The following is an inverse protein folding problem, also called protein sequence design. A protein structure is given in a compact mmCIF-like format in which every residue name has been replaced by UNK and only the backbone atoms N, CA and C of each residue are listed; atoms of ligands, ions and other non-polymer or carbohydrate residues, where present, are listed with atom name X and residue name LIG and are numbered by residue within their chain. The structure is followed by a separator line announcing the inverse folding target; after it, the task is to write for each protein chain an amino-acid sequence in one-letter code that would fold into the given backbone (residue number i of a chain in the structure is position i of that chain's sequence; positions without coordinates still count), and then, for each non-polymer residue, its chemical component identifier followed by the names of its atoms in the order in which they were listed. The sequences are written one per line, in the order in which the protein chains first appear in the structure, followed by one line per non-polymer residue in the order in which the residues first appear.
data_IF_108304279963
#
_entry.id   IF_108304279963
#
_cell.length_a   1.000
_cell.length_b   1.000
_cell.length_c   1.000
_cell.angle_alpha   90.00
_cell.angle_beta   90.00
_cell.angle_gamma   90.00
#
_symmetry.space_group_name_H-M   'P 1'
#
loop_
_entity.id
_entity.type
_entity.pdbx_description
1 polymer ?
#
# COMPACT_ATOMS: atom_id res chain seq x y z
N UNK A 1 38.68 -1.85 26.44
CA UNK A 1 38.17 -2.61 24.69
C UNK A 1 37.77 -3.73 25.28
N UNK A 2 38.38 -5.13 25.51
CA UNK A 2 37.49 -6.47 25.20
C UNK A 2 35.82 -6.19 26.34
N UNK A 3 35.83 -5.72 27.48
CA UNK A 3 34.89 -5.58 28.20
C UNK A 3 33.62 -5.32 27.47
N UNK A 4 33.81 -3.57 26.67
CA UNK A 4 32.89 -3.08 26.13
C UNK A 4 32.25 -3.72 24.79
N UNK A 5 33.11 -4.69 24.23
CA UNK A 5 32.67 -5.24 23.43
C UNK A 5 31.66 -6.79 24.11
N UNK A 6 32.36 -7.08 24.75
CA UNK A 6 31.60 -7.85 25.29
C UNK A 6 30.01 -8.11 26.03
N UNK A 7 30.02 -6.40 26.56
CA UNK A 7 28.65 -5.86 26.72
C UNK A 7 27.70 -5.48 25.59
N UNK A 8 28.62 -5.24 24.70
CA UNK A 8 27.62 -4.81 22.90
C UNK A 8 27.33 -6.25 22.79
N UNK A 9 27.77 -7.08 22.73
CA UNK A 9 27.79 -8.64 22.43
C UNK A 9 26.45 -9.15 22.76
N UNK A 10 26.76 -8.76 24.38
CA UNK A 10 25.63 -9.13 24.92
C UNK A 10 24.05 -8.56 24.82
N UNK A 11 24.21 -7.47 24.40
CA UNK A 11 22.60 -6.55 24.30
C UNK A 11 22.33 -6.87 23.42
N UNK A 12 23.13 -7.26 22.13
CA UNK A 12 22.69 -7.69 20.79
C UNK A 12 22.27 -8.84 20.98
N UNK A 13 22.45 -10.29 21.62
CA UNK A 13 22.04 -11.23 21.76
C UNK A 13 20.19 -11.53 22.41
N UNK A 14 20.44 -9.81 23.21
CA UNK A 14 19.01 -9.92 24.13
C UNK A 14 17.88 -9.35 23.64
N UNK A 15 18.41 -9.22 21.91
CA UNK A 15 17.16 -8.59 21.08
C UNK A 15 16.42 -10.04 20.65
N UNK A 16 15.43 -10.85 21.96
CA UNK A 16 15.12 -11.92 21.43
C UNK A 16 13.71 -11.35 20.57
N UNK A 17 13.14 -11.45 19.92
CA UNK A 17 12.55 -11.26 19.08
C UNK A 17 10.93 -12.13 20.06
N UNK A 18 10.52 -11.62 20.72
CA UNK A 18 9.69 -12.60 21.57
C UNK A 18 8.53 -12.74 19.95
N UNK A 19 8.87 -13.53 19.68
CA UNK A 19 7.46 -14.18 18.48
C UNK A 19 6.34 -14.28 19.26
N UNK A 20 5.14 -13.79 18.84
CA UNK A 20 3.55 -14.40 19.50
C UNK A 20 3.40 -15.74 19.74
N UNK A 21 3.74 -16.41 20.68
CA UNK A 21 3.46 -18.26 20.60
C UNK A 21 1.75 -18.14 20.05
N UNK A 22 1.40 -18.37 18.80
CA UNK A 22 0.31 -18.70 18.46
C UNK A 22 0.14 -18.88 17.08
N UNK A 23 -1.42 -19.46 16.65
CA UNK A 23 -1.37 -19.80 15.51
C UNK A 23 -2.71 -19.46 15.19
N UNK A 24 -3.46 -18.76 13.81
CA UNK A 24 -4.49 -18.85 13.51
C UNK A 24 -5.33 -19.65 12.74
N UNK A 25 -6.53 -20.44 14.13
CA UNK A 25 -6.95 -21.65 13.50
C UNK A 25 -7.90 -21.71 12.40
N UNK A 26 -8.43 -20.39 12.72
CA UNK A 26 -9.65 -20.70 11.14
C UNK A 26 -9.22 -19.25 10.36
N UNK A 27 -9.23 -18.82 9.91
CA UNK A 27 -9.24 -17.40 8.98
C UNK A 27 -10.60 -17.40 7.73
N UNK A 28 -11.54 -16.41 7.81
CA UNK A 28 -12.21 -16.79 6.83
C UNK A 28 -13.26 -14.91 6.73
N UNK A 29 -12.71 -14.74 4.83
CA UNK A 29 -12.66 -13.75 4.20
C UNK A 29 -13.94 -13.14 3.45
N UNK A 30 -14.49 -12.65 3.72
CA UNK A 30 -15.74 -12.03 2.76
C UNK A 30 -15.83 -10.78 2.21
N UNK A 31 -15.43 -10.34 1.13
CA UNK A 31 -15.31 -9.73 0.50
C UNK A 31 -16.29 -9.43 -0.75
N UNK A 32 -17.00 -8.12 -0.42
CA UNK A 32 -18.43 -7.98 -1.26
C UNK A 32 -17.94 -6.19 -2.23
N UNK A 33 -17.89 -6.76 -3.59
CA UNK A 33 -17.35 -5.90 -4.56
C UNK A 33 -18.28 -4.98 -5.66
N UNK A 34 -18.45 -3.63 -5.06
CA UNK A 34 -19.53 -2.92 -5.50
C UNK A 34 -19.29 -2.92 -7.19
N UNK A 35 -20.44 -2.33 -7.74
CA UNK A 35 -19.53 -2.01 -9.59
C UNK A 35 -18.94 -0.76 -9.53
N UNK A 36 -19.04 0.14 -8.39
CA UNK A 36 -17.76 1.15 -8.40
C UNK A 36 -16.57 0.88 -8.16
N UNK A 37 -15.84 -0.52 -8.10
CA UNK A 37 -14.86 -0.80 -8.13
C UNK A 37 -14.06 -0.67 -5.92
N UNK A 38 -15.30 -0.40 -5.40
CA UNK A 38 -15.03 -0.54 -3.75
C UNK A 38 -15.21 -1.45 -3.49
N UNK A 39 -14.85 -2.19 -2.53
CA UNK A 39 -14.62 -3.43 -1.40
C UNK A 39 -14.96 -3.17 -0.41
N UNK A 40 -15.48 -3.79 0.44
CA UNK A 40 -16.08 -3.92 1.44
C UNK A 40 -15.69 -5.43 2.92
N UNK A 41 -14.66 -5.37 2.86
CA UNK A 41 -14.10 -7.17 3.15
C UNK A 41 -14.35 -7.07 4.71
N UNK A 42 -14.85 -8.21 4.72
CA UNK A 42 -14.68 -8.62 6.52
C UNK A 42 -14.32 -10.00 6.55
N UNK A 43 -13.23 -10.09 7.66
CA UNK A 43 -12.61 -10.74 7.91
C UNK A 43 -12.71 -11.64 9.30
N UNK A 44 -12.77 -12.87 9.58
CA UNK A 44 -13.43 -13.50 10.77
C UNK A 44 -12.52 -14.29 11.65
N UNK A 45 -11.23 -13.97 12.49
CA UNK A 45 -10.14 -14.73 12.70
C UNK A 45 -10.10 -15.46 14.09
N UNK A 46 -9.75 -16.65 14.07
CA UNK A 46 -9.96 -17.53 15.21
C UNK A 46 -8.63 -18.02 15.75
N UNK A 47 -8.13 -17.43 16.44
CA UNK A 47 -6.70 -17.13 17.13
C UNK A 47 -5.80 -18.13 18.20
N UNK A 48 -5.72 -18.95 18.32
CA UNK A 48 -5.17 -19.44 19.64
C UNK A 48 -4.36 -18.91 19.94
N UNK A 49 -3.83 -18.09 21.21
CA UNK A 49 -2.71 -18.09 21.85
C UNK A 49 -2.49 -18.63 22.80
N UNK A 50 -0.94 -19.39 23.33
CA UNK A 50 -0.64 -20.11 24.51
C UNK A 50 -0.40 -18.97 25.64
N UNK A 51 -0.28 -17.36 25.51
CA UNK A 51 0.39 -16.69 26.48
C UNK A 51 -0.82 -15.25 25.83
N UNK A 52 -1.28 -14.30 26.21
CA UNK A 52 -1.53 -12.69 26.50
C UNK A 52 -0.28 -12.03 25.16
N UNK A 53 -0.91 -11.64 24.20
CA UNK A 53 0.59 -11.52 23.45
C UNK A 53 1.33 -10.31 23.62
N UNK A 54 2.80 -9.89 23.84
CA UNK A 54 2.62 -8.32 24.00
C UNK A 54 2.88 -7.69 22.99
N UNK A 55 2.49 -8.12 21.70
CA UNK A 55 2.07 -6.99 20.56
C UNK A 55 1.51 -8.56 19.32
N UNK A 56 0.38 -7.91 18.81
CA UNK A 56 -0.46 -8.65 18.07
C UNK A 56 -0.73 -7.80 17.03
N UNK A 57 0.20 -7.62 15.65
CA UNK A 57 -0.36 -6.56 14.49
C UNK A 57 -1.48 -7.24 13.79
N UNK A 58 -2.15 -6.80 12.40
CA UNK A 58 -2.74 -7.49 11.48
C UNK A 58 -2.22 -6.48 10.43
N UNK A 59 -1.40 -6.34 9.60
CA UNK A 59 -1.00 -6.08 8.26
C UNK A 59 -2.28 -6.09 7.67
N UNK A 60 -2.96 -4.80 6.80
CA UNK A 60 -3.80 -4.35 5.77
C UNK A 60 -3.32 -3.71 4.70
N UNK A 61 -3.86 -3.62 3.66
CA UNK A 61 -3.56 -3.19 2.80
C UNK A 61 -3.57 -1.86 2.51
N UNK A 62 -2.92 -0.97 1.80
CA UNK A 62 -2.52 0.39 2.70
C UNK A 62 -3.71 1.15 2.10
N UNK A 63 -4.63 0.98 1.42
CA UNK A 63 -6.10 1.82 0.90
C UNK A 63 -6.91 1.32 1.74
N UNK A 64 -6.55 0.52 2.72
CA UNK A 64 -7.73 -0.25 3.51
C UNK A 64 -8.52 1.42 4.59
N UNK A 65 -9.37 1.52 4.93
CA UNK A 65 -10.21 2.66 5.48
C UNK A 65 -11.43 1.86 6.15
N UNK A 66 -12.21 2.92 6.71
CA UNK A 66 -13.18 2.73 7.69
C UNK A 66 -13.27 1.26 8.97
N UNK A 67 -11.68 1.27 9.43
CA UNK A 67 -11.12 -0.17 10.08
C UNK A 67 -11.96 -0.28 11.20
N UNK A 68 -13.12 -1.39 11.40
CA UNK A 68 -13.37 -1.58 12.78
C UNK A 68 -12.77 -3.03 13.37
N UNK A 69 -12.42 -3.02 14.37
CA UNK A 69 -12.41 -4.70 15.32
C UNK A 69 -13.21 -4.67 16.18
N UNK A 70 -14.11 -6.01 16.06
CA UNK A 70 -15.15 -6.19 16.83
C UNK A 70 -16.19 -5.01 16.98
N UNK A 71 -16.80 -3.99 15.88
CA UNK A 71 -17.73 -3.46 15.67
C UNK A 71 -17.24 -1.98 16.15
N UNK A 72 -16.06 -2.00 16.97
CA UNK A 72 -15.41 -0.31 17.41
C UNK A 72 -14.21 0.04 16.04
N UNK A 73 -14.48 0.89 16.17
CA UNK A 73 -13.07 2.02 15.62
C UNK A 73 -12.11 1.39 15.98
N UNK A 74 -10.89 1.66 15.04
CA UNK A 74 -9.84 0.91 15.14
C UNK A 74 -8.61 1.78 14.72
N UNK A 75 -7.88 2.36 15.14
CA UNK A 75 -6.38 2.89 15.01
C UNK A 75 -5.62 1.98 13.91
N UNK A 76 -5.04 2.27 12.46
CA UNK A 76 -4.21 1.67 11.42
C UNK A 76 -3.55 2.44 11.28
N UNK A 77 -2.23 2.80 11.90
CA UNK A 77 -1.20 3.72 11.40
C UNK A 77 -0.59 3.00 9.80
N UNK A 78 0.17 3.62 9.23
CA UNK A 78 1.41 3.39 7.92
C UNK A 78 2.22 3.04 8.93
N UNK A 79 2.52 1.52 8.26
CA UNK A 79 4.03 1.14 8.74
C UNK A 79 4.62 0.41 7.25
N UNK A 80 5.69 1.28 6.86
CA UNK A 80 5.73 0.95 5.07
C UNK A 80 4.67 1.64 4.11
N UNK A 81 4.87 0.27 3.47
CA UNK A 81 3.52 0.00 2.31
C UNK A 81 2.26 -0.30 2.86
N UNK A 82 2.13 -0.57 3.86
CA UNK A 82 0.47 -1.39 4.89
C UNK A 82 0.08 -0.24 5.59
N UNK A 83 -1.03 -0.95 6.88
CA UNK A 83 -1.65 -0.05 7.14
C UNK A 83 -1.91 -1.23 8.26
N UNK A 84 -1.09 -1.23 9.51
CA UNK A 84 -1.12 -2.17 11.03
C UNK A 84 -2.02 -1.70 11.98
N UNK A 85 -2.91 -2.99 12.09
CA UNK A 85 -4.17 -2.72 13.30
C UNK A 85 -3.62 -3.53 14.53
N UNK A 86 -3.72 -3.29 15.78
CA UNK A 86 -3.25 -3.25 16.68
C UNK A 86 -4.68 -3.94 17.08
N UNK A 87 -4.01 -5.35 17.25
CA UNK A 87 -5.22 -6.27 17.67
C UNK A 87 -4.81 -6.85 19.46
N UNK A 88 -3.61 -6.29 20.18
CA UNK A 88 -3.38 -6.92 21.50
C UNK A 88 -4.59 -6.87 22.05
N UNK A 89 -4.62 -5.45 22.43
CA UNK A 89 -5.96 -5.63 23.59
C UNK A 89 -7.06 -6.15 22.93
N UNK A 90 -7.36 -6.65 22.02
CA UNK A 90 -8.36 -7.43 21.76
C UNK A 90 -8.47 -9.49 22.18
N UNK A 91 -7.19 -9.15 22.44
CA UNK A 91 -6.36 -11.12 22.92
C UNK A 91 -5.62 -10.57 24.27
N UNK A 92 -6.18 -10.53 24.96
CA UNK A 92 -6.07 -10.05 26.80
C UNK A 92 -5.52 -11.51 27.63
N UNK A 93 -5.84 -12.74 27.14
CA UNK A 93 -5.39 -14.12 28.21
C UNK A 93 -4.81 -14.97 26.72
N UNK A 94 -4.86 -16.25 27.66
CA UNK A 94 -4.36 -17.64 27.03
C UNK A 94 -5.72 -18.00 26.48
N UNK A 95 -5.73 -18.63 25.34
CA UNK A 95 -7.22 -19.78 24.64
C UNK A 95 -7.13 -18.84 23.22
N UNK A 96 -8.63 -19.40 22.99
CA UNK A 96 -8.84 -19.40 21.70
C UNK A 96 -10.28 -18.05 21.73
N UNK A 97 -9.48 -16.86 21.07
CA UNK A 97 -9.97 -16.01 20.02
C UNK A 97 -10.48 -15.58 19.14
N UNK A 98 -12.07 -15.34 19.05
CA UNK A 98 -12.15 -14.64 17.69
C UNK A 98 -12.62 -13.50 17.72
N UNK A 99 -11.95 -12.94 16.47
CA UNK A 99 -11.79 -11.20 16.28
C UNK A 99 -12.73 -11.21 14.75
N UNK A 100 -13.74 -10.00 14.92
CA UNK A 100 -14.08 -9.77 13.59
C UNK A 100 -13.83 -8.46 13.13
N UNK A 101 -12.98 -8.27 11.83
CA UNK A 101 -12.25 -7.33 11.62
C UNK A 101 -13.04 -7.22 10.27
N UNK A 102 -13.51 -5.75 9.78
CA UNK A 102 -14.04 -4.89 8.89
C UNK A 102 -13.21 -3.91 8.22
N UNK A 103 -12.94 -3.84 7.12
CA UNK A 103 -12.79 -2.50 6.42
C UNK A 103 -13.25 -2.23 4.95
N UNK A 104 -13.08 -1.39 4.34
CA UNK A 104 -13.49 -0.52 2.89
C UNK A 104 -12.34 -0.43 2.11
N UNK A 105 -12.14 -1.10 1.01
CA UNK A 105 -11.25 -0.44 0.14
C UNK A 105 -11.63 0.27 -1.61
N UNK A 106 -11.18 1.36 -2.08
CA UNK A 106 -11.82 2.00 -2.45
C UNK A 106 -11.75 2.11 -3.56
N UNK A 107 -10.43 1.75 -4.29
CA UNK A 107 -10.38 1.27 -5.48
C UNK A 107 -9.62 0.02 -5.53
N UNK A 108 -9.76 -1.09 -5.92
CA UNK A 108 -9.70 -2.51 -6.03
C UNK A 108 -9.75 -3.04 -6.91
N UNK A 109 -10.30 -2.08 -7.93
CA UNK A 109 -10.25 -2.26 -9.49
C UNK A 109 -9.91 -1.08 -10.18
N UNK A 110 -8.86 -1.64 -10.83
CA UNK A 110 -8.02 -0.95 -11.74
C UNK A 110 -7.49 -1.20 -12.84
N UNK A 111 -7.06 -0.14 -13.85
CA UNK A 111 -6.84 -0.35 -15.11
C UNK A 111 -5.22 -1.01 -14.96
N UNK A 112 -4.79 -2.11 -15.25
CA UNK A 112 -3.46 -2.16 -16.07
C UNK A 112 -3.07 -2.80 -17.14
N UNK A 113 -1.91 -2.21 -18.03
CA UNK A 113 -2.15 -2.80 -19.54
C UNK A 113 -3.45 -2.78 -20.33
N UNK A 114 -4.33 -1.78 -20.15
CA UNK A 114 -5.65 -1.27 -20.93
C UNK A 114 -6.43 -2.61 -20.77
N UNK A 115 -5.86 -3.33 -19.15
CA UNK A 115 -7.22 -4.04 -18.75
C UNK A 115 -8.09 -3.65 -17.24
N UNK A 116 -9.01 -3.62 -17.00
CA UNK A 116 -9.66 -3.90 -15.72
C UNK A 116 -8.87 -5.14 -15.11
N UNK A 117 -8.33 -4.80 -13.87
CA UNK A 117 -8.06 -5.90 -12.92
C UNK A 117 -8.28 -5.47 -11.45
N UNK A 118 -9.15 -6.27 -11.21
CA UNK A 118 -9.37 -6.63 -9.46
C UNK A 118 -8.43 -7.39 -8.86
N UNK A 119 -7.57 -6.60 -7.78
CA UNK A 119 -6.53 -7.05 -7.26
C UNK A 119 -6.82 -6.92 -5.74
N UNK A 120 -7.09 -8.12 -5.14
CA UNK A 120 -7.69 -8.26 -3.75
C UNK A 120 -6.43 -8.83 -3.13
N UNK A 121 -5.82 -8.33 -2.22
CA UNK A 121 -4.81 -8.92 -0.86
C UNK A 121 -5.49 -9.48 0.00
N UNK A 122 -5.94 -10.79 0.02
CA UNK A 122 -6.77 -11.81 1.04
C UNK A 122 -6.14 -12.25 2.43
N UNK A 123 -4.63 -12.07 2.10
CA UNK A 123 -3.61 -12.40 3.46
C UNK A 123 -2.38 -11.26 3.35
N UNK A 124 -2.15 -10.19 4.06
CA UNK A 124 -1.52 -9.40 3.80
C UNK A 124 0.10 -9.46 4.68
N UNK A 125 0.24 -10.70 4.97
CA UNK A 125 1.41 -10.98 6.38
C UNK A 125 1.26 -10.98 7.02
N UNK A 126 0.25 -11.51 8.18
CA UNK A 126 0.03 -11.78 9.36
C UNK A 126 1.29 -12.55 10.18
N UNK A 127 1.78 -11.94 11.26
CA UNK A 127 2.85 -12.26 12.32
C UNK A 127 2.39 -13.85 12.56
N UNK A 128 1.30 -13.97 12.65
CA UNK A 128 1.07 -15.51 12.98
C UNK A 128 1.18 -16.52 11.67
N UNK A 129 0.90 -17.90 11.43
CA UNK A 129 0.54 -19.15 10.58
C UNK A 129 -0.73 -18.84 10.85
N UNK A 130 -1.53 -18.94 9.45
CA UNK A 130 -3.05 -19.75 9.39
C UNK A 130 -2.92 -20.67 8.94
N UNK A 131 -3.26 -21.92 9.70
CA UNK A 131 -3.56 -23.19 9.73
C UNK A 131 -4.88 -23.56 8.82
N UNK A 132 -5.74 -22.90 8.52
CA UNK A 132 -6.74 -22.89 7.33
C UNK A 132 -7.42 -21.48 7.04
N UNK A 133 -7.55 -21.34 5.77
CA UNK A 133 -7.65 -20.16 5.23
C UNK A 133 -9.59 -20.48 4.19
N UNK A 134 -10.35 -19.87 4.43
CA UNK A 134 -11.56 -19.47 3.40
C UNK A 134 -12.03 -18.06 2.81
N UNK A 135 -12.21 -18.21 1.70
CA UNK A 135 -12.74 -16.93 0.96
C UNK A 135 -13.86 -16.74 0.50
N UNK A 136 -14.62 -15.79 0.70
CA UNK A 136 -15.68 -15.75 -0.67
C UNK A 136 -15.43 -14.53 -1.18
N UNK A 137 -15.26 -13.97 -2.60
CA UNK A 137 -15.70 -12.96 -2.97
C UNK A 137 -16.53 -12.56 -4.18
N UNK A 138 -17.88 -11.88 -3.62
CA UNK A 138 -19.06 -11.91 -4.10
C UNK A 138 -18.48 -10.39 -5.26
N UNK A 139 -19.20 -10.74 -6.67
CA UNK A 139 -18.73 -9.84 -7.93
C UNK A 139 -20.18 -8.68 -8.11
N UNK A 140 -20.09 -7.60 -8.52
CA UNK A 140 -21.21 -7.43 -9.23
C UNK A 140 -22.09 -8.58 -10.33
N UNK A 141 -21.39 -9.13 -10.83
CA UNK A 141 -21.51 -10.06 -12.23
C UNK A 141 -21.00 -11.31 -11.95
N UNK A 142 -21.36 -11.83 -12.71
CA UNK A 142 -20.43 -13.64 -13.28
C UNK A 142 -19.22 -12.84 -14.02
N UNK A 143 -17.59 -13.35 -13.36
CA UNK A 143 -16.98 -13.20 -13.76
C UNK A 143 -16.76 -14.11 -15.46
N UNK A 144 -15.76 -13.54 -16.41
CA UNK A 144 -15.81 -14.13 -17.66
C UNK A 144 -14.51 -14.89 -17.62
N UNK A 145 -13.20 -14.04 -17.04
CA UNK A 145 -11.74 -14.66 -17.04
C UNK A 145 -12.04 -15.56 -15.72
N UNK A 146 -10.52 -16.37 -15.18
CA UNK A 146 -10.01 -17.03 -14.42
C UNK A 146 -9.60 -16.09 -13.41
N UNK A 147 -9.42 -16.17 -12.11
CA UNK A 147 -9.13 -15.69 -11.03
C UNK A 147 -7.28 -16.39 -11.17
N UNK A 148 -6.25 -15.58 -10.79
CA UNK A 148 -4.85 -15.84 -10.51
C UNK A 148 -4.50 -15.62 -9.05
N UNK A 149 -3.98 -16.13 -8.66
CA UNK A 149 -3.75 -16.47 -7.23
C UNK A 149 -2.49 -15.97 -6.66
N UNK A 150 -1.44 -15.33 -6.51
CA UNK A 150 0.09 -15.22 -6.04
C UNK A 150 -0.04 -14.94 -4.40
N UNK A 151 1.02 -16.20 -3.97
CA UNK A 151 1.53 -16.45 -2.96
C UNK A 151 2.47 -15.60 -2.71
N UNK A 152 3.05 -14.97 -2.12
CA UNK A 152 4.38 -14.31 -1.75
C UNK A 152 5.22 -14.29 0.03
N UNK A 153 5.97 -15.00 -0.09
CA UNK A 153 6.48 -15.67 1.36
C UNK A 153 8.26 -14.47 1.33
N UNK A 154 8.38 -13.63 2.36
CA UNK A 154 9.34 -12.77 2.63
C UNK A 154 9.71 -12.09 1.45
N UNK A 155 9.30 -11.97 0.42
CA UNK A 155 9.52 -11.36 -0.65
C UNK A 155 9.53 -12.26 -2.23
N UNK A 156 9.62 -13.49 -1.83
CA UNK A 156 9.59 -14.46 -2.48
C UNK A 156 8.13 -14.76 -3.05
N UNK A 157 8.20 -14.53 -4.46
CA UNK A 157 6.78 -15.24 -5.54
C UNK A 157 6.85 -16.54 -5.45
N UNK A 158 5.93 -17.52 -4.83
CA UNK A 158 5.24 -18.54 -5.01
C UNK A 158 4.11 -18.97 -5.55
N UNK A 159 3.90 -19.44 -6.58
CA UNK A 159 2.98 -19.75 -7.49
C UNK A 159 2.09 -20.69 -6.73
N UNK A 160 1.27 -20.92 -6.06
CA UNK A 160 0.25 -22.04 -5.70
C UNK A 160 -0.95 -21.84 -6.78
N UNK A 161 -1.34 -22.74 -6.97
CA UNK A 161 -2.47 -23.53 -7.59
C UNK A 161 -3.77 -23.56 -7.06
N UNK A 162 -4.24 -23.00 -6.60
CA UNK A 162 -5.29 -22.77 -5.78
C UNK A 162 -6.95 -23.23 -6.43
N UNK A 163 -7.24 -24.92 -5.69
CA UNK A 163 -8.52 -24.95 -6.36
C UNK A 163 -9.55 -24.08 -5.80
N UNK A 164 -10.46 -22.94 -6.66
CA UNK A 164 -11.84 -21.80 -6.28
C UNK A 164 -12.71 -22.63 -7.44
N UNK A 165 -14.19 -22.60 -6.37
CA UNK A 165 -15.05 -22.88 -7.07
C UNK A 165 -15.60 -21.34 -7.86
N UNK A 166 -16.20 -21.15 -8.56
CA UNK A 166 -17.36 -20.20 -9.20
C UNK A 166 -18.57 -20.34 -9.08
N UNK A 167 -19.78 -19.74 -8.17
CA UNK A 167 -20.78 -19.92 -8.82
C UNK A 167 -21.88 -18.68 -8.40
N UNK A 168 -22.13 -18.03 -9.81
CA UNK A 168 -22.55 -16.92 -10.39
C UNK A 168 -21.67 -16.35 -10.41
N UNK A 169 -22.36 -15.32 -9.50
CA UNK A 169 -21.00 -13.88 -9.75
C UNK A 169 -19.92 -13.94 -8.36
N UNK A 170 -19.77 -15.65 -7.50
CA UNK A 170 -19.22 -15.88 -6.18
C UNK A 170 -18.14 -16.54 -6.25
N UNK A 171 -17.40 -15.96 -6.15
CA UNK A 171 -15.58 -16.76 -6.26
C UNK A 171 -15.61 -17.07 -4.90
N UNK A 172 -15.54 -18.47 -4.24
CA UNK A 172 -15.16 -18.84 -3.33
C UNK A 172 -13.86 -19.82 -3.05
N UNK A 173 -13.05 -20.39 -2.44
CA UNK A 173 -11.97 -21.25 -1.92
C UNK A 173 -11.49 -21.71 -0.52
N UNK A 174 -11.47 -22.94 -0.15
CA UNK A 174 -10.81 -23.41 0.55
C UNK A 174 -9.72 -23.60 0.80
N UNK A 175 -8.52 -22.63 1.14
CA UNK A 175 -7.32 -22.94 1.18
C UNK A 175 -6.97 -24.07 2.23
N UNK A 176 -6.69 -25.57 1.33
CA UNK A 176 -5.71 -26.41 2.15
C UNK A 176 -4.96 -26.39 2.91
N UNK A 177 -3.93 -25.71 2.08
CA UNK A 177 -2.34 -25.36 2.37
C UNK A 177 -2.51 -24.09 3.72
N UNK A 178 -1.58 -25.02 4.69
CA UNK A 178 -1.36 -23.61 5.53
C UNK A 178 -0.42 -22.94 5.45
N UNK A 179 -0.90 -21.61 5.64
CA UNK A 179 0.09 -20.53 5.13
C UNK A 179 0.73 -19.76 6.49
N UNK A 180 2.29 -19.31 5.60
CA UNK A 180 3.20 -19.17 6.56
C UNK A 180 2.79 -18.22 7.37
N UNK A 181 3.77 -17.73 8.62
CA UNK A 181 3.78 -16.20 9.21
C UNK A 181 4.41 -15.32 7.70
N UNK A 182 3.83 -13.84 7.87
CA UNK A 182 4.39 -13.28 7.06
C UNK A 182 3.83 -13.45 5.44
N UNK A 183 3.61 -14.48 5.60
CA UNK A 183 2.76 -15.19 3.84
C UNK A 183 1.45 -14.11 3.67
N UNK A 184 1.74 -13.69 2.20
CA UNK A 184 1.14 -12.78 2.22
C UNK A 184 -0.08 -13.41 0.20
N UNK A 185 -1.43 -13.38 0.47
CA UNK A 185 -2.07 -14.13 -0.29
C UNK A 185 -2.84 -12.87 -1.37
N UNK A 186 -2.56 -12.78 -2.42
CA UNK A 186 -3.66 -12.16 -3.54
C UNK A 186 -3.82 -12.65 -4.52
N UNK A 187 -5.27 -12.36 -4.72
CA UNK A 187 -6.10 -12.50 -5.76
C UNK A 187 -6.33 -11.88 -7.03
N UNK A 188 -5.79 -11.87 -8.22
CA UNK A 188 -6.35 -10.60 -9.36
C UNK A 188 -7.19 -11.81 -10.13
N UNK A 189 -8.11 -11.04 -10.91
CA UNK A 189 -8.99 -11.30 -11.51
C UNK A 189 -8.99 -10.10 -12.76
N UNK A 190 -9.04 -10.20 -14.32
CA UNK A 190 -9.55 -9.51 -14.84
C UNK A 190 -10.88 -9.23 -15.13
N UNK A 191 -11.26 -8.64 -15.55
CA UNK A 191 -12.62 -8.12 -14.94
C UNK A 191 -13.33 -7.28 -16.30
N UNK A 192 -14.44 -7.18 -16.88
CA UNK A 192 -15.32 -6.95 -18.13
C UNK A 192 -15.46 -5.19 -17.88
N UNK A 193 -15.29 -4.05 -18.35
CA UNK A 193 -15.87 -2.74 -18.39
C UNK A 193 -17.75 -2.77 -17.48
N UNK A 194 -18.16 -3.38 -18.51
CA UNK A 194 -19.87 -3.78 -18.28
C UNK A 194 -20.20 -4.25 -16.85
N UNK A 195 -19.29 -4.90 -15.88
CA UNK A 195 -19.31 -4.85 -14.61
C UNK A 195 -18.80 -3.83 -13.68
N UNK A 196 -18.00 -3.30 -14.08
CA UNK A 196 -17.51 -2.12 -13.76
C UNK A 196 -17.63 -0.42 -14.03
N UNK A 197 -18.80 -0.08 -14.77
CA UNK A 197 -18.85 1.17 -15.31
C UNK A 197 -18.12 2.23 -14.71
N UNK A 198 -18.48 2.28 -13.21
CA UNK A 198 -17.91 3.45 -12.65
C UNK A 198 -16.57 3.38 -12.39
N UNK A 199 -16.07 2.35 -12.75
CA UNK A 199 -14.14 2.28 -12.51
C UNK A 199 -13.30 3.18 -13.47
N UNK A 200 -14.33 2.61 -14.79
CA UNK A 200 -13.61 3.47 -15.86
C UNK A 200 -14.12 4.80 -16.15
N UNK A 201 -14.81 5.80 -15.27
CA UNK A 201 -15.42 7.21 -15.42
C UNK A 201 -14.19 7.77 -14.72
N UNK A 202 -13.20 6.66 -13.66
CA UNK A 202 -12.94 7.78 -12.95
C UNK A 202 -11.32 7.51 -13.43
N UNK A 203 -11.41 7.10 -14.46
CA UNK A 203 -10.16 7.37 -15.28
C UNK A 203 -9.24 9.11 -15.99
N UNK A 204 -10.41 9.47 -15.57
CA UNK A 204 -10.48 11.32 -16.00
C UNK A 204 -10.48 12.34 -14.84
N UNK A 205 -10.54 11.68 -14.10
CA UNK A 205 -10.55 12.10 -12.74
C UNK A 205 -9.10 12.33 -12.44
N UNK A 206 -8.44 13.89 -12.71
CA UNK A 206 -7.32 14.28 -12.07
C UNK A 206 -7.60 14.46 -10.58
N UNK A 207 -6.32 13.58 -10.28
CA UNK A 207 -6.12 13.39 -8.32
C UNK A 207 -6.25 15.00 -8.34
N UNK A 208 -6.46 15.13 -6.89
CA UNK A 208 -6.26 16.23 -5.91
C UNK A 208 -4.53 16.70 -6.20
N UNK A 209 -3.30 15.41 -6.01
CA UNK A 209 -2.17 15.49 -6.29
C UNK A 209 -1.45 15.86 -7.41
N UNK A 210 -2.46 15.54 -8.75
CA UNK A 210 -1.96 15.66 -9.87
C UNK A 210 -1.99 17.32 -10.10
N UNK A 211 -2.97 17.98 -9.83
CA UNK A 211 -3.53 19.20 -10.27
C UNK A 211 -2.60 20.09 -9.17
N UNK A 212 -2.19 19.89 -7.83
CA UNK A 212 -1.02 20.55 -7.68
C UNK A 212 0.18 20.16 -7.91
N UNK A 213 0.44 18.98 -8.65
CA UNK A 213 1.92 18.83 -9.02
C UNK A 213 1.63 20.19 -10.94
N UNK A 214 0.49 19.80 -11.28
CA UNK A 214 0.43 20.55 -12.72
C UNK A 214 0.65 22.24 -12.58
N UNK A 215 0.06 22.37 -11.24
CA UNK A 215 0.06 23.77 -10.66
C UNK A 215 1.08 24.53 -10.68
N UNK A 216 1.92 23.54 -9.47
CA UNK A 216 4.00 23.96 -9.66
C UNK A 216 4.42 23.73 -10.37
N UNK A 217 4.10 22.96 -11.39
CA UNK A 217 5.08 22.74 -12.89
C UNK A 217 5.05 24.35 -13.80
N UNK A 218 2.85 25.06 -13.59
CA UNK A 218 3.01 25.58 -14.05
C UNK A 218 3.61 27.22 -14.05
N UNK A 219 3.70 26.98 -12.18
CA UNK A 219 4.20 28.22 -11.43
C UNK A 219 5.65 28.56 -11.73
N UNK A 220 6.03 27.19 -11.80
CA UNK A 220 8.07 27.52 -11.94
C UNK A 220 7.54 27.62 -13.54
N UNK A 221 7.47 27.62 -14.84
CA UNK A 221 7.20 27.61 -15.71
C UNK A 221 6.75 29.08 -16.19
N UNK A 222 6.09 29.78 -15.55
CA UNK A 222 5.92 30.93 -15.24
C UNK A 222 6.87 32.27 -14.52
N UNK A 223 7.70 31.34 -13.57
CA UNK A 223 8.15 32.17 -12.92
C UNK A 223 10.19 32.04 -14.11
N UNK A 224 10.58 30.76 -14.56
CA UNK A 224 11.40 30.82 -15.50
C UNK A 224 11.25 31.92 -16.96
N UNK A 225 9.52 32.01 -17.24
CA UNK A 225 9.69 32.92 -18.33
C UNK A 225 9.50 33.98 -18.25
N UNK A 226 9.03 34.97 -16.76
CA UNK A 226 9.82 35.93 -16.17
C UNK A 226 10.80 36.54 -15.89
N UNK A 227 11.64 35.62 -15.30
CA UNK A 227 13.15 35.91 -15.11
C UNK A 227 14.08 35.69 -16.41
N UNK A 228 13.29 34.83 -17.92
CA UNK A 228 13.94 34.83 -18.65
C UNK A 228 13.87 36.65 -19.83
N UNK A 229 13.04 37.59 -19.18
CA UNK A 229 12.22 38.61 -20.14
C UNK A 229 12.88 39.41 -18.86
N UNK A 230 12.86 39.19 -17.85
CA UNK A 230 13.51 40.37 -17.31
C UNK A 230 14.96 40.48 -16.82
N UNK A 231 15.96 39.23 -17.48
CA UNK A 231 17.25 38.98 -17.42
C UNK A 231 17.63 39.48 -18.58
N UNK A 232 17.37 40.20 -20.03
CA UNK A 232 17.94 40.79 -20.96
C UNK A 232 17.84 42.47 -21.02
N UNK A 233 18.92 42.43 -20.31
CA UNK A 233 18.69 44.48 -20.18
C UNK A 233 19.14 44.26 -21.99
N UNK A 234 18.36 45.13 -22.58
CA UNK A 234 17.99 45.02 -24.00
C UNK A 234 18.89 46.91 -23.83
N UNK A 235 19.94 46.94 -23.16
CA UNK A 235 21.05 47.88 -23.42
C UNK A 235 21.58 48.14 -24.43
N UNK A 236 21.30 49.07 -25.40
CA UNK A 236 22.55 49.80 -26.11
C UNK A 236 24.10 49.16 -26.32
N UNK A 237 23.98 48.14 -27.08
CA UNK A 237 25.27 47.76 -27.98
C UNK A 237 26.29 48.70 -28.00
N UNK A 238 26.84 49.28 -27.21
CA UNK A 238 28.04 50.53 -27.58
C UNK A 238 29.50 49.28 -28.12
N UNK A 239 29.87 49.73 -29.29
CA UNK A 239 30.66 48.46 -29.55
C UNK A 239 32.26 49.01 -28.94
N UNK A 240 32.08 50.17 -28.29
CA UNK A 240 33.72 50.31 -27.11
C UNK A 240 32.94 50.42 -25.94
N UNK A 241 34.27 49.66 -24.76
CA UNK A 241 34.28 50.01 -23.78
C UNK A 241 34.42 51.46 -23.49
N UNK A 242 33.80 51.87 -22.25
CA UNK A 242 34.11 53.31 -21.76
C UNK A 242 35.89 53.62 -21.33
N UNK A 243 35.88 54.72 -21.52
CA UNK A 243 37.09 55.50 -21.52
C UNK A 243 37.90 54.69 -20.26
N UNK A 244 38.89 53.78 -19.85
CA UNK A 244 39.29 53.76 -18.85
C UNK A 244 38.86 52.43 -17.89
N UNK A 245 38.05 51.55 -18.66
CA UNK A 245 37.82 50.08 -18.59
C UNK A 245 38.30 49.01 -19.55
N UNK A 246 38.70 47.88 -18.91
CA UNK A 246 39.30 46.90 -20.12
C UNK A 246 38.16 46.10 -20.27
N UNK A 247 37.75 45.23 -21.34
CA UNK A 247 36.66 44.62 -21.93
C UNK A 247 36.58 43.65 -20.80
N UNK A 248 37.16 42.78 -20.15
CA UNK A 248 37.20 42.24 -18.40
C UNK A 248 36.53 43.07 -17.80
N UNK A 249 36.59 43.53 -17.08
CA UNK A 249 36.10 44.52 -16.01
C UNK A 249 34.81 45.03 -16.15
N UNK A 250 34.68 45.73 -17.63
CA UNK A 250 33.05 45.44 -18.12
C UNK A 250 32.41 44.09 -18.01
N UNK A 251 33.00 43.13 -18.13
CA UNK A 251 32.07 42.00 -18.41
C UNK A 251 31.84 41.79 -16.71
N UNK A 252 32.68 41.52 -15.94
CA UNK A 252 32.37 41.09 -14.52
C UNK A 252 31.38 42.11 -14.09
N UNK A 253 31.17 43.86 -14.24
CA UNK A 253 30.13 44.11 -13.71
C UNK A 253 28.88 44.01 -14.51
N UNK A 254 28.96 43.86 -15.78
CA UNK A 254 27.41 43.41 -15.97
C UNK A 254 27.22 42.23 -15.48
N UNK A 255 28.03 41.18 -15.13
CA UNK A 255 27.50 39.53 -14.41
C UNK A 255 27.47 39.66 -12.81
N UNK A 256 27.39 41.13 -12.57
CA UNK A 256 26.87 41.57 -10.93
C UNK A 256 28.43 40.52 -10.29
N UNK A 257 29.61 39.96 -10.79
CA UNK A 257 30.41 39.54 -10.26
C UNK A 257 31.65 41.03 -10.11
N UNK A 258 31.38 41.12 -8.63
CA UNK A 258 32.14 42.26 -8.06
C UNK A 258 33.18 41.96 -7.84
N UNK A 259 34.58 42.65 -8.26
CA UNK A 259 35.54 42.94 -7.73
C UNK A 259 35.56 42.63 -6.25
#
# INVERSE_FOLDING_TARGET
MRRIILAILCCLLLVTTVSAAGTVEDLQSNTLVAASGRCSVTLTLQISVDAAPSQLVLPLPAAAHDITVNGTAARAPFVGSQRHVDLTDAVTSAGIHTLLIHYELPDAVREENGQLVLTLELLSGFSLAVERMRFTVTLPGKPEKKASFVSTYLQESVESVMEYQVNGSTISCDVATRLRDHENLTMRLAVSEELFPQSVTKRWSLGRDDLVMYGLTLLALLYWLLTMRCGIPRGNRRSTPPEGLTAGEVGTRLCGLGV
#
